data_IF_553487368144
#
_entry.id   IF_553487368144
#
_cell.length_a   1.000
_cell.length_b   1.000
_cell.length_c   1.000
_cell.angle_alpha   90.00
_cell.angle_beta   90.00
_cell.angle_gamma   90.00
#
_symmetry.space_group_name_H-M   'P 1'
#
loop_
_entity.id
_entity.type
_entity.pdbx_description
1 polymer ?
#
# COMPACT_ATOMS: atom_id res chain seq x y z
N UNK A 1 -48.73 -13.33 27.77
CA UNK A 1 -49.26 -12.77 27.14
C UNK A 1 -48.80 -11.41 27.05
N UNK A 2 -47.53 -11.28 25.75
CA UNK A 2 -47.78 -10.79 24.64
C UNK A 2 -48.53 -9.41 24.44
N UNK A 3 -48.46 -8.15 23.97
CA UNK A 3 -48.33 -7.85 22.19
C UNK A 3 -47.62 -6.19 22.55
N UNK A 4 -46.15 -6.18 22.15
CA UNK A 4 -46.34 -5.48 20.77
C UNK A 4 -46.01 -4.38 20.97
N UNK A 5 -45.51 -3.19 20.77
CA UNK A 5 -45.73 -1.97 20.00
C UNK A 5 -45.38 -1.59 18.30
N UNK A 6 -46.96 -1.60 18.12
CA UNK A 6 -46.67 -1.37 16.65
C UNK A 6 -47.17 0.13 16.13
N UNK A 7 -46.59 0.57 15.07
CA UNK A 7 -47.14 1.31 14.19
C UNK A 7 -46.78 2.98 14.68
N UNK A 8 -45.07 3.34 14.26
CA UNK A 8 -45.29 4.34 13.65
C UNK A 8 -45.20 4.46 11.49
N UNK A 9 -46.29 4.37 11.44
CA UNK A 9 -46.55 4.46 9.71
C UNK A 9 -47.13 5.77 9.65
N UNK A 10 -46.48 6.76 8.79
CA UNK A 10 -46.93 7.61 8.38
C UNK A 10 -45.87 8.90 7.57
N UNK A 11 -45.29 8.51 6.63
CA UNK A 11 -45.30 8.49 5.38
C UNK A 11 -45.70 10.41 5.14
N UNK A 12 -44.52 10.64 4.63
CA UNK A 12 -44.67 12.07 3.96
C UNK A 12 -44.29 11.96 2.86
N UNK A 13 -45.31 11.94 1.61
CA UNK A 13 -45.16 12.06 0.30
C UNK A 13 -44.24 12.62 -0.59
N UNK A 14 -44.12 12.06 -1.45
CA UNK A 14 -43.52 12.52 -3.00
C UNK A 14 -43.50 13.82 -3.26
N UNK A 15 -42.42 14.27 -4.14
CA UNK A 15 -42.54 14.61 -5.47
C UNK A 15 -41.23 14.66 -6.22
N UNK A 16 -40.85 14.01 -7.34
CA UNK A 16 -40.34 14.52 -8.40
C UNK A 16 -39.20 15.56 -8.85
N UNK A 17 -37.93 14.80 -8.73
CA UNK A 17 -37.39 15.40 -10.27
C UNK A 17 -36.57 14.25 -10.85
N UNK A 18 -36.64 14.06 -11.76
CA UNK A 18 -35.92 13.40 -13.19
C UNK A 18 -34.96 14.14 -13.29
N UNK A 19 -33.71 13.06 -13.14
CA UNK A 19 -32.29 13.52 -13.27
C UNK A 19 -31.21 12.32 -13.43
N UNK A 20 -31.12 11.82 -14.84
CA UNK A 20 -30.33 11.21 -15.45
C UNK A 20 -28.95 12.05 -15.08
N UNK A 21 -28.46 11.22 -14.11
CA UNK A 21 -26.70 11.32 -14.16
C UNK A 21 -26.23 9.88 -13.11
N UNK A 22 -26.11 9.41 -14.20
CA UNK A 22 -24.66 8.34 -14.30
C UNK A 22 -23.91 8.59 -12.09
N UNK A 23 -24.29 7.24 -11.69
CA UNK A 23 -23.75 7.26 -10.74
C UNK A 23 -22.11 6.52 -10.70
N UNK A 24 -21.65 7.72 -11.44
CA UNK A 24 -20.07 7.12 -11.27
C UNK A 24 -19.33 7.35 -10.06
N UNK A 25 -18.48 6.27 -9.46
CA UNK A 25 -17.76 6.60 -8.54
C UNK A 25 -17.88 7.61 -7.41
N UNK A 26 -18.71 6.43 -6.49
CA UNK A 26 -18.51 6.71 -5.19
C UNK A 26 -17.63 5.82 -4.11
N UNK A 27 -16.79 5.14 -4.48
CA UNK A 27 -16.20 4.03 -3.40
C UNK A 27 -14.45 4.14 -3.56
N UNK A 28 -13.96 5.58 -3.54
CA UNK A 28 -12.79 5.55 -4.15
C UNK A 28 -12.04 6.59 -2.81
N UNK A 29 -12.78 6.85 -2.08
CA UNK A 29 -12.25 8.04 -0.93
C UNK A 29 -11.52 7.44 0.13
N UNK A 30 -10.55 6.93 -0.04
CA UNK A 30 -9.28 6.85 1.27
C UNK A 30 -7.75 6.19 0.81
N UNK A 31 -7.94 5.72 -0.42
CA UNK A 31 -6.90 5.29 -1.11
C UNK A 31 -6.55 6.46 -2.45
N UNK A 32 -6.53 7.68 -2.19
CA UNK A 32 -5.87 8.45 -3.26
C UNK A 32 -4.12 8.84 -2.56
N UNK A 33 -4.06 8.97 -1.14
CA UNK A 33 -2.41 9.16 -0.85
C UNK A 33 -1.63 7.75 -0.84
N UNK A 34 -2.15 6.78 -0.59
CA UNK A 34 -1.46 5.52 -1.02
C UNK A 34 -1.13 4.89 -2.61
N UNK A 35 -2.27 5.16 -2.91
CA UNK A 35 -1.77 5.14 -4.61
C UNK A 35 -0.58 6.07 -5.12
N UNK A 36 -0.52 7.36 -5.07
CA UNK A 36 0.67 8.59 -5.43
C UNK A 36 1.40 8.20 -5.04
N UNK A 37 1.74 7.87 -4.03
CA UNK A 37 2.86 7.39 -3.09
C UNK A 37 3.65 6.72 -3.81
N UNK A 38 2.92 5.02 -4.20
CA UNK A 38 3.37 3.44 -4.54
C UNK A 38 4.02 4.34 -6.05
N UNK A 39 3.08 4.88 -6.53
CA UNK A 39 3.27 5.40 -7.70
C UNK A 39 4.93 6.02 -8.04
N UNK A 40 5.43 7.07 -7.24
CA UNK A 40 6.42 8.00 -6.70
C UNK A 40 7.44 7.03 -6.90
N UNK A 41 7.60 5.60 -5.72
CA UNK A 41 8.06 4.82 -5.21
C UNK A 41 8.38 3.80 -6.81
N UNK A 42 7.65 3.61 -7.47
CA UNK A 42 7.57 2.50 -8.49
C UNK A 42 8.31 3.66 -9.34
N UNK A 43 9.12 4.74 -9.58
CA UNK A 43 9.18 5.33 -10.42
C UNK A 43 11.08 5.09 -10.56
N UNK A 44 11.36 5.11 -9.32
CA UNK A 44 13.02 4.66 -8.51
C UNK A 44 13.02 3.27 -8.86
N UNK A 45 12.35 2.46 -8.89
CA UNK A 45 12.12 1.00 -9.15
C UNK A 45 12.32 0.50 -11.00
N UNK A 46 11.78 1.39 -11.55
CA UNK A 46 12.42 1.81 -12.76
C UNK A 46 13.78 1.65 -13.66
N UNK A 47 14.40 2.51 -12.63
CA UNK A 47 15.96 2.44 -13.09
C UNK A 47 17.19 1.44 -12.80
N UNK A 48 16.18 1.02 -11.77
CA UNK A 48 17.03 -0.35 -10.57
C UNK A 48 17.11 -1.49 -11.61
N UNK A 49 18.58 -1.89 -10.97
CA UNK A 49 18.70 -3.31 -11.95
C UNK A 49 17.96 -4.32 -11.09
N UNK A 50 17.72 -5.75 -12.41
CA UNK A 50 17.02 -6.51 -11.34
C UNK A 50 17.21 -7.14 -10.32
N UNK A 51 16.51 -7.87 -8.99
CA UNK A 51 16.55 -8.11 -7.89
C UNK A 51 17.60 -7.40 -7.13
N UNK A 52 17.57 -6.34 -7.41
CA UNK A 52 18.01 -4.80 -6.07
C UNK A 52 16.86 -4.40 -5.66
N UNK A 53 17.54 -3.78 -4.33
CA UNK A 53 16.78 -2.99 -3.11
C UNK A 53 17.24 -1.77 -3.90
N UNK A 54 16.37 0.00 -3.10
CA UNK A 54 16.73 0.81 -2.60
C UNK A 54 15.93 0.93 -1.08
N UNK A 55 17.08 1.87 -0.41
CA UNK A 55 16.42 2.28 1.15
C UNK A 55 15.90 4.01 0.40
N UNK A 56 14.60 4.47 0.79
CA UNK A 56 14.15 5.97 0.96
C UNK A 56 14.39 6.49 2.32
N UNK A 57 15.26 7.18 2.45
CA UNK A 57 15.34 7.71 3.73
C UNK A 57 14.22 9.04 4.12
N UNK A 58 13.57 9.61 5.26
CA UNK A 58 13.23 10.33 5.50
C UNK A 58 13.56 12.14 4.98
N UNK A 59 14.53 11.91 4.51
CA UNK A 59 15.05 13.31 3.98
C UNK A 59 14.73 13.20 2.41
N UNK A 60 14.33 11.84 1.50
CA UNK A 60 13.82 11.91 0.46
C UNK A 60 15.00 11.11 -0.32
N UNK A 61 16.73 11.39 0.40
CA UNK A 61 17.48 10.36 -0.22
C UNK A 61 17.33 9.08 -0.75
N UNK A 62 18.05 8.33 -1.35
CA UNK A 62 18.11 7.20 -1.85
C UNK A 62 19.03 6.57 -1.47
N UNK A 63 19.39 5.42 -1.10
CA UNK A 63 20.76 4.18 -1.05
C UNK A 63 20.92 4.08 -2.33
N UNK A 64 22.18 3.76 -2.16
CA UNK A 64 23.04 2.83 -3.19
C UNK A 64 22.19 1.56 -3.78
N UNK A 65 22.35 0.76 -4.70
CA UNK A 65 21.39 -0.37 -5.33
C UNK A 65 22.00 -1.30 -4.23
N UNK A 66 21.18 -2.07 -3.46
CA UNK A 66 21.25 -2.93 -2.46
C UNK A 66 21.35 -4.43 -3.15
N UNK A 67 21.88 -5.66 -2.85
CA UNK A 67 21.77 -6.53 -3.53
C UNK A 67 20.93 -7.17 -2.30
N UNK A 68 19.64 -7.96 -2.51
CA UNK A 68 19.00 -8.99 -1.75
C UNK A 68 19.47 -9.52 -0.49
N UNK A 69 20.88 -10.08 -0.79
CA UNK A 69 21.61 -10.93 0.13
C UNK A 69 21.83 -9.64 1.48
N UNK A 70 22.28 -8.50 0.86
CA UNK A 70 22.72 -7.92 2.12
C UNK A 70 21.56 -6.71 2.51
N UNK A 71 20.46 -6.97 2.07
CA UNK A 71 19.38 -5.87 2.29
C UNK A 71 19.16 -6.07 3.48
N UNK A 72 19.08 -7.10 3.96
CA UNK A 72 18.82 -6.97 5.75
C UNK A 72 19.62 -6.03 6.82
N UNK A 73 20.78 -6.57 6.13
CA UNK A 73 22.19 -5.40 6.86
C UNK A 73 22.19 -4.09 6.68
N UNK A 74 21.82 -3.60 5.39
CA UNK A 74 21.69 -2.27 5.53
C UNK A 74 20.46 -1.69 5.43
N UNK A 75 19.22 -2.78 5.90
CA UNK A 75 18.33 -2.06 6.19
C UNK A 75 18.28 -1.85 7.91
N UNK A 76 18.65 -2.54 8.30
CA UNK A 76 19.11 -2.37 10.05
C UNK A 76 20.06 -1.48 10.04
N UNK A 77 20.90 -1.13 9.32
CA UNK A 77 21.82 -0.03 9.36
C UNK A 77 21.27 1.34 8.88
N UNK A 78 20.32 0.97 8.04
CA UNK A 78 19.42 2.49 7.76
C UNK A 78 18.81 3.37 8.68
N UNK A 79 19.08 3.88 9.45
CA UNK A 79 18.72 5.13 10.48
C UNK A 79 18.19 6.11 9.64
N UNK A 80 16.99 6.14 9.35
CA UNK A 80 15.75 6.87 9.14
C UNK A 80 15.13 6.59 7.55
N UNK A 81 15.26 4.68 7.72
CA UNK A 81 14.64 4.64 6.36
C UNK A 81 13.20 4.55 6.39
N UNK A 82 12.28 5.01 5.46
CA UNK A 82 11.15 5.11 5.51
C UNK A 82 10.36 4.11 4.40
N UNK A 83 11.03 3.99 3.40
CA UNK A 83 10.35 3.22 2.49
C UNK A 83 11.63 2.02 1.93
N UNK A 84 11.30 0.69 1.52
CA UNK A 84 12.32 -0.22 0.94
C UNK A 84 11.48 -0.34 -0.73
N UNK A 85 12.53 0.45 -1.73
CA UNK A 85 11.76 -0.17 -2.92
C UNK A 85 12.84 -1.58 -3.66
N UNK A 86 12.33 -2.36 -4.17
CA UNK A 86 13.30 -3.69 -4.39
C UNK A 86 12.23 -4.11 -5.85
N UNK A 87 13.18 -4.30 -7.13
CA UNK A 87 13.06 -4.49 -8.82
C UNK A 87 12.56 -6.34 -8.26
N UNK A 88 11.42 -6.52 -7.80
CA UNK A 88 11.66 -7.81 -8.09
C UNK A 88 10.56 -8.47 -7.11
N UNK A 89 9.97 -9.96 -6.53
CA UNK A 89 8.48 -10.48 -6.10
C UNK A 89 9.33 -10.06 -4.69
N UNK A 90 8.06 -9.14 -3.45
CA UNK A 90 8.59 -9.28 -2.59
C UNK A 90 8.23 -10.71 -1.73
N UNK A 91 9.39 -11.57 -1.17
CA UNK A 91 9.06 -12.35 0.28
C UNK A 91 9.18 -12.39 1.10
N UNK A 92 8.43 -13.58 2.06
CA UNK A 92 8.29 -13.06 3.42
C UNK A 92 9.46 -12.79 4.14
N UNK A 93 10.55 -13.00 4.09
CA UNK A 93 12.02 -12.58 4.55
C UNK A 93 11.83 -10.68 4.12
N UNK A 94 11.60 -10.08 2.78
CA UNK A 94 11.36 -8.90 3.02
C UNK A 94 10.59 -8.23 3.92
N UNK A 95 9.41 -8.61 3.97
CA UNK A 95 8.42 -7.79 4.90
C UNK A 95 9.07 -7.92 6.49
N UNK A 96 9.45 -9.19 6.48
CA UNK A 96 10.37 -9.44 8.29
C UNK A 96 11.40 -8.76 8.05
N UNK A 97 11.96 -8.39 7.17
CA UNK A 97 13.60 -7.33 6.79
C UNK A 97 13.37 -5.53 7.61
N UNK A 98 12.02 -5.44 6.86
CA UNK A 98 11.18 -4.31 6.96
C UNK A 98 10.25 -3.91 8.52
N UNK A 99 9.94 -4.66 9.00
CA UNK A 99 9.43 -4.60 10.26
C UNK A 99 10.51 -5.21 11.08
N UNK A 100 11.68 -5.59 11.20
CA UNK A 100 12.93 -5.52 12.27
C UNK A 100 13.85 -4.36 12.06
N UNK A 101 14.05 -3.82 10.73
CA UNK A 101 14.38 -1.88 10.76
C UNK A 101 13.28 -1.32 10.99
N UNK A 102 12.22 -1.13 11.51
CA UNK A 102 10.85 0.00 11.73
C UNK A 102 10.75 0.10 10.19
N UNK A 103 11.23 0.10 9.05
CA UNK A 103 10.55 0.84 8.11
C UNK A 103 9.04 0.27 7.54
N UNK A 104 8.58 1.03 7.47
CA UNK A 104 6.76 1.27 7.78
C UNK A 104 6.40 1.00 5.84
N UNK A 105 7.20 1.11 5.01
CA UNK A 105 6.83 0.98 3.64
C UNK A 105 7.76 -0.02 3.20
N UNK A 106 7.19 -1.09 2.12
CA UNK A 106 8.21 -2.01 1.26
C UNK A 106 7.26 -2.29 0.08
N UNK A 107 7.69 -2.10 -0.94
CA UNK A 107 7.53 -1.70 -2.58
C UNK A 107 8.17 -2.58 -3.64
N UNK A 108 7.34 -3.51 -4.09
CA UNK A 108 8.06 -4.58 -5.53
C UNK A 108 7.47 -4.79 -6.08
N UNK A 109 7.96 -5.34 -7.31
CA UNK A 109 7.16 -5.97 -8.91
C UNK A 109 5.85 -6.91 -8.60
N UNK A 110 5.93 -7.97 -7.48
CA UNK A 110 4.71 -8.89 -7.37
C UNK A 110 4.90 -9.45 -6.41
N UNK A 111 3.98 -10.25 -5.56
CA UNK A 111 4.20 -10.90 -4.88
C UNK A 111 4.69 -12.62 -4.90
N UNK A 112 5.84 -12.49 -4.00
CA UNK A 112 6.85 -13.60 -4.31
C UNK A 112 6.51 -15.34 -3.19
N UNK A 113 7.17 -16.06 -2.87
CA UNK A 113 6.78 -17.06 -2.08
C UNK A 113 7.18 -16.54 -0.86
N UNK A 114 6.00 -17.09 0.00
CA UNK A 114 5.59 -16.41 1.28
C UNK A 114 5.22 -15.63 2.02
N UNK A 115 5.25 -14.57 0.40
CA UNK A 115 4.64 -13.32 0.60
C UNK A 115 3.43 -13.03 1.42
N UNK A 116 3.27 -12.24 2.87
CA UNK A 116 2.09 -11.97 3.53
C UNK A 116 1.81 -10.37 3.87
N UNK A 117 0.98 -9.56 3.50
CA UNK A 117 0.77 -8.25 4.50
C UNK A 117 0.73 -8.25 5.57
N UNK A 118 1.46 -7.56 6.52
CA UNK A 118 1.41 -7.18 7.93
C UNK A 118 0.57 -5.94 7.88
N UNK A 119 0.69 -5.68 9.52
CA UNK A 119 -0.36 -4.52 9.67
C UNK A 119 0.92 -3.53 10.21
N UNK A 120 2.21 -3.73 10.33
CA UNK A 120 3.51 -2.74 10.71
C UNK A 120 4.17 -2.34 9.30
N UNK A 121 3.55 -2.67 8.29
CA UNK A 121 4.22 -2.53 7.18
C UNK A 121 3.54 -3.07 5.87
N UNK A 122 3.41 -1.38 5.11
CA UNK A 122 2.43 -0.91 4.43
C UNK A 122 3.29 -1.62 2.85
N UNK A 123 2.54 -2.69 2.15
CA UNK A 123 3.03 -2.86 1.38
C UNK A 123 2.51 -2.73 -0.39
N UNK A 124 3.28 -2.11 -0.31
CA UNK A 124 2.91 -1.54 -2.77
C UNK A 124 3.44 -3.02 -3.40
N UNK A 125 2.27 -3.39 -4.42
CA UNK A 125 3.02 -4.28 -5.45
C UNK A 125 2.60 -3.63 -6.72
N UNK A 126 3.24 -3.62 -7.31
CA UNK A 126 3.39 -2.77 -8.80
C UNK A 126 2.26 -3.70 -9.26
N UNK A 127 2.36 -5.20 -9.12
CA UNK A 127 1.09 -5.82 -10.49
C UNK A 127 0.25 -5.30 -10.44
N UNK A 128 -0.25 -4.73 -9.22
CA UNK A 128 -1.94 -4.51 -8.45
C UNK A 128 -2.36 -2.80 -8.98
N UNK A 129 -0.96 -2.38 -9.42
CA UNK A 129 -1.45 -1.11 -9.96
C UNK A 129 -0.98 -0.79 -11.36
N UNK A 130 -1.50 -1.83 -12.36
CA UNK A 130 -1.34 -2.42 -13.69
C UNK A 130 -2.53 -1.87 -14.53
#
# INVERSE_FOLDING_TARGET
MKVEASRFLKQVDAKESEGDQKATEVLAASTEPASEKAKELFEHMGDLASKKAIIVYVDGTLSEPIGATKLAKEAEQADGAVAIVFNGPLSERMVEIASTSAIETLVGTSAGKGFSTSDEVETFILADYK
#
